data_IF_671965126536
#
_entry.id   IF_671965126536
#
_cell.length_a   1.000
_cell.length_b   1.000
_cell.length_c   1.000
_cell.angle_alpha   90.00
_cell.angle_beta   90.00
_cell.angle_gamma   90.00
#
_symmetry.space_group_name_H-M   'P 1'
#
loop_
_entity.id
_entity.type
_entity.pdbx_description
1 polymer ?
#
# COMPACT_ATOMS: atom_id res chain seq x y z
N UNK A 1 -34.04 -4.32 19.13
CA UNK A 1 -32.97 -3.24 19.74
C UNK A 1 -31.61 -3.65 19.18
N UNK A 2 -31.40 -5.31 18.82
CA UNK A 2 -29.94 -5.54 18.26
C UNK A 2 -30.39 -4.85 17.03
N UNK A 3 -31.12 -4.75 15.96
CA UNK A 3 -31.02 -4.64 14.23
C UNK A 3 -30.84 -3.19 14.10
N UNK A 4 -31.01 -2.59 14.82
CA UNK A 4 -31.35 -0.86 14.59
C UNK A 4 -29.55 -0.50 15.35
N UNK A 5 -28.50 -0.93 15.83
CA UNK A 5 -27.11 -0.81 16.05
C UNK A 5 -26.47 -1.46 14.56
N UNK A 6 -26.94 -2.53 14.09
CA UNK A 6 -26.31 -2.54 12.88
C UNK A 6 -26.59 -2.11 11.58
N UNK A 7 -27.59 -1.65 11.42
CA UNK A 7 -27.60 -0.67 10.76
C UNK A 7 -27.29 0.68 10.90
N UNK A 8 -26.76 1.33 12.00
CA UNK A 8 -26.54 2.38 12.13
C UNK A 8 -24.61 2.16 11.65
N UNK A 9 -24.35 0.95 12.01
CA UNK A 9 -22.66 0.55 11.94
C UNK A 9 -22.40 0.34 10.71
N UNK A 10 -23.40 -0.21 9.83
CA UNK A 10 -23.16 -0.46 7.87
C UNK A 10 -23.05 1.28 7.98
N UNK A 11 -24.14 1.92 8.05
CA UNK A 11 -23.95 3.77 7.42
C UNK A 11 -22.66 4.24 7.74
N UNK A 12 -22.51 4.48 9.21
CA UNK A 12 -20.81 4.66 9.46
C UNK A 12 -20.00 4.07 8.60
N UNK A 13 -19.74 2.60 8.22
CA UNK A 13 -18.46 2.31 7.70
C UNK A 13 -18.64 3.06 5.95
N UNK A 14 -19.89 3.13 5.52
CA UNK A 14 -20.17 3.63 4.26
C UNK A 14 -19.97 5.07 3.97
N UNK A 15 -20.41 5.85 5.34
CA UNK A 15 -19.81 7.51 5.40
C UNK A 15 -18.13 7.19 5.29
N UNK A 16 -17.56 6.54 6.27
CA UNK A 16 -16.08 6.25 6.41
C UNK A 16 -15.04 6.20 4.94
N UNK A 17 -16.22 4.81 4.43
CA UNK A 17 -15.62 5.02 3.09
C UNK A 17 -15.53 5.70 1.77
N UNK A 18 -16.44 6.22 1.97
CA UNK A 18 -17.33 7.95 0.85
C UNK A 18 -15.93 8.91 1.61
N UNK A 19 -15.65 9.31 2.59
CA UNK A 19 -14.79 9.98 3.07
C UNK A 19 -12.98 9.76 2.59
N UNK A 20 -12.91 8.05 2.78
CA UNK A 20 -11.40 7.83 2.28
C UNK A 20 -11.65 8.03 0.72
N UNK A 21 -12.60 7.47 0.19
CA UNK A 21 -12.52 7.70 -1.52
C UNK A 21 -12.27 9.29 -1.79
N UNK A 22 -13.04 10.11 -1.65
CA UNK A 22 -12.91 11.38 -1.29
C UNK A 22 -11.89 11.57 -1.38
N UNK A 23 -11.12 11.63 -0.62
CA UNK A 23 -9.64 12.49 0.26
C UNK A 23 -8.67 11.54 -0.77
N UNK A 24 -8.81 10.29 -1.40
CA UNK A 24 -8.04 9.82 -1.93
C UNK A 24 -8.31 10.63 -3.70
N UNK A 25 -9.13 10.69 -4.26
CA UNK A 25 -9.45 11.76 -5.53
C UNK A 25 -8.93 12.77 -5.26
N UNK A 26 -9.40 13.29 -4.08
CA UNK A 26 -8.62 14.98 -3.81
C UNK A 26 -6.91 14.69 -4.26
N UNK A 27 -5.98 14.04 -3.85
CA UNK A 27 -4.81 13.63 -3.96
C UNK A 27 -4.21 13.11 -4.99
N UNK A 28 -5.06 12.13 -6.16
CA UNK A 28 -4.72 12.10 -7.12
C UNK A 28 -4.87 13.20 -8.37
N UNK A 29 -5.54 14.19 -8.39
CA UNK A 29 -5.94 15.06 -9.07
C UNK A 29 -4.81 16.59 -8.45
N UNK A 30 -4.43 16.35 -8.08
CA UNK A 30 -3.42 16.68 -7.41
C UNK A 30 -2.12 17.07 -8.36
N UNK A 31 -1.63 17.92 -8.69
CA UNK A 31 -0.17 17.77 -9.43
C UNK A 31 0.97 17.77 -8.68
N UNK A 32 1.18 16.51 -7.37
CA UNK A 32 2.07 16.40 -6.86
C UNK A 32 2.42 15.22 -7.50
N UNK A 33 3.98 14.84 -7.34
CA UNK A 33 4.73 13.80 -7.95
C UNK A 33 4.48 12.63 -7.49
N UNK A 34 4.98 11.54 -7.73
CA UNK A 34 4.31 10.15 -7.47
C UNK A 34 4.78 9.69 -6.23
N UNK A 35 5.61 10.01 -5.33
CA UNK A 35 5.89 9.72 -4.19
C UNK A 35 5.40 10.87 -2.96
N UNK A 36 4.98 11.53 -3.44
CA UNK A 36 4.18 12.72 -2.46
C UNK A 36 2.55 12.48 -2.53
N UNK A 37 1.73 11.94 -3.49
CA UNK A 37 0.72 10.86 -3.78
C UNK A 37 0.40 9.69 -3.40
N UNK A 38 1.97 9.42 -3.13
CA UNK A 38 1.61 7.86 -2.22
C UNK A 38 1.90 8.42 -0.95
N UNK A 39 2.42 9.05 -0.36
CA UNK A 39 2.34 8.88 1.02
C UNK A 39 1.64 9.82 1.27
N UNK A 40 1.09 11.35 0.37
CA UNK A 40 -0.35 11.89 1.00
C UNK A 40 -1.55 10.73 0.79
N UNK A 41 -1.64 9.63 0.37
CA UNK A 41 -3.16 8.91 0.74
C UNK A 41 -2.61 8.01 1.87
N UNK A 42 -1.33 8.00 2.18
CA UNK A 42 -1.41 7.00 3.26
C UNK A 42 -1.51 7.74 4.65
N UNK A 43 -1.04 9.29 4.20
CA UNK A 43 -1.21 10.40 5.92
C UNK A 43 -2.35 11.09 5.55
N UNK A 44 -3.50 10.91 4.72
CA UNK A 44 -4.83 11.85 4.58
C UNK A 44 -5.82 11.22 4.63
N UNK A 45 -5.49 10.10 3.89
CA UNK A 45 -6.90 8.87 3.92
C UNK A 45 -7.10 7.94 4.39
N UNK A 46 -5.86 6.99 5.07
CA UNK A 46 -5.86 6.28 5.53
C UNK A 46 -6.05 6.42 7.40
N UNK A 47 -6.10 7.48 7.88
CA UNK A 47 -6.13 7.82 9.20
C UNK A 47 -7.74 7.90 9.68
N UNK A 48 -8.82 8.52 8.33
CA UNK A 48 -10.65 8.40 8.32
C UNK A 48 -10.68 6.69 8.89
N UNK A 49 -10.36 5.84 8.22
CA UNK A 49 -10.32 4.62 8.20
C UNK A 49 -9.76 4.38 10.06
N UNK A 50 -8.56 4.15 10.35
CA UNK A 50 -7.95 4.50 11.49
C UNK A 50 -8.47 4.76 13.08
N UNK A 51 -9.17 5.67 12.84
CA UNK A 51 -10.03 6.26 13.71
C UNK A 51 -11.20 5.22 14.77
N UNK A 52 -11.79 4.24 13.68
CA UNK A 52 -12.58 3.77 13.89
C UNK A 52 -12.65 2.46 14.21
N UNK A 53 -11.06 1.77 13.57
CA UNK A 53 -10.72 0.39 13.78
C UNK A 53 -10.78 -0.16 14.88
N UNK A 54 -10.66 0.98 16.09
CA UNK A 54 -10.96 0.32 17.73
C UNK A 54 -12.58 0.61 18.19
N UNK A 55 -13.14 1.08 17.18
CA UNK A 55 -14.66 1.32 17.91
C UNK A 55 -15.48 0.41 16.87
N UNK A 56 -15.42 0.23 15.73
CA UNK A 56 -16.12 -0.55 14.74
C UNK A 56 -15.45 -1.78 14.25
N UNK A 57 -16.10 -2.74 13.68
CA UNK A 57 -15.80 -3.98 13.43
C UNK A 57 -16.07 -4.32 12.37
N UNK A 58 -14.24 -3.75 11.82
CA UNK A 58 -14.48 -4.27 10.67
C UNK A 58 -13.89 -5.79 10.08
N UNK A 59 -14.32 -6.05 9.01
CA UNK A 59 -14.36 -7.66 8.50
C UNK A 59 -12.98 -6.88 7.13
N UNK A 60 -12.19 -8.18 7.49
CA UNK A 60 -10.53 -8.16 6.51
C UNK A 60 -11.14 -8.00 4.86
N UNK A 61 -12.23 -8.36 4.55
CA UNK A 61 -12.94 -8.34 3.07
C UNK A 61 -13.37 -7.45 3.41
N UNK A 62 -13.83 -6.66 3.57
CA UNK A 62 -14.39 -5.04 3.61
C UNK A 62 -13.17 -4.13 2.90
N UNK A 63 -12.07 -4.29 3.94
CA UNK A 63 -10.89 -3.34 3.56
C UNK A 63 -10.02 -3.39 3.01
N UNK A 64 -9.58 -5.40 2.30
CA UNK A 64 -9.66 -5.32 1.21
C UNK A 64 -10.12 -4.79 -0.31
N UNK A 65 -11.78 -5.07 -0.10
CA UNK A 65 -12.52 -3.98 -1.57
C UNK A 65 -12.00 -2.61 -1.31
N UNK A 66 -11.80 -1.90 -0.38
CA UNK A 66 -11.16 -0.15 -0.24
C UNK A 66 -10.25 -0.60 -0.79
N UNK A 67 -9.28 -1.59 -0.61
CA UNK A 67 -7.77 -1.04 -1.45
C UNK A 67 -8.12 -1.45 -2.83
N UNK A 68 -8.87 -2.67 -3.33
CA UNK A 68 -9.26 -2.96 -4.38
C UNK A 68 -9.36 -1.59 -5.52
N UNK A 69 -10.64 -0.84 -4.80
CA UNK A 69 -10.83 0.40 -5.07
C UNK A 69 -9.97 1.15 -5.31
N UNK A 70 -8.80 1.61 -4.04
CA UNK A 70 -8.10 2.37 -3.92
C UNK A 70 -6.95 1.95 -5.70
N UNK A 71 -7.18 0.65 -5.83
CA UNK A 71 -5.42 0.35 -7.56
C UNK A 71 -6.45 0.70 -8.18
N UNK A 72 -8.05 0.76 -8.40
CA UNK A 72 -8.89 1.12 -9.74
C UNK A 72 -8.64 1.89 -9.89
N UNK A 73 -9.18 3.47 -8.68
CA UNK A 73 -8.38 4.74 -9.11
C UNK A 73 -7.16 4.69 -9.41
N UNK A 74 -6.22 4.59 -8.81
CA UNK A 74 -4.98 4.49 -8.94
C UNK A 74 -4.61 4.28 -10.54
N UNK A 75 -4.90 3.40 -11.35
CA UNK A 75 -5.25 2.58 -12.99
C UNK A 75 -5.53 4.08 -13.26
N UNK A 76 -6.91 4.04 -12.97
CA UNK A 76 -7.90 5.28 -13.91
C UNK A 76 -7.50 6.53 -13.79
N UNK A 77 -6.60 7.01 -13.10
CA UNK A 77 -5.83 8.40 -13.18
C UNK A 77 -4.15 8.00 -13.53
N UNK A 78 -3.78 6.66 -14.27
CA UNK A 78 -2.80 6.41 -14.50
C UNK A 78 -1.19 6.34 -14.27
N UNK A 79 -2.07 6.27 -13.02
CA UNK A 79 -0.40 6.08 -11.67
C UNK A 79 -0.33 4.88 -11.08
N UNK A 80 -0.97 3.62 -11.97
CA UNK A 80 -0.37 2.45 -11.85
C UNK A 80 -1.15 1.37 -12.94
N UNK A 81 0.14 0.86 -14.03
CA UNK A 81 -0.39 0.21 -15.20
C UNK A 81 -1.12 -0.62 -14.77
N UNK A 82 -2.24 -1.50 -15.45
CA UNK A 82 -3.42 -2.13 -15.60
C UNK A 82 -2.77 -3.67 -15.02
N UNK A 83 -1.53 -4.12 -15.59
CA UNK A 83 -0.68 -5.57 -15.85
C UNK A 83 0.55 -5.60 -15.06
N UNK A 84 0.66 -4.38 -14.22
CA UNK A 84 1.90 -4.30 -13.43
C UNK A 84 1.81 -4.82 -12.04
N UNK A 85 2.85 -5.48 -11.07
CA UNK A 85 2.27 -5.80 -10.04
C UNK A 85 2.07 -5.41 -8.63
N UNK A 86 0.75 -6.02 -8.15
CA UNK A 86 0.12 -5.41 -7.51
C UNK A 86 0.79 -5.76 -6.02
N UNK A 87 1.88 -6.64 -5.73
CA UNK A 87 2.77 -6.53 -4.58
C UNK A 87 3.76 -5.82 -4.37
N UNK A 88 4.52 -5.25 -5.54
CA UNK A 88 5.14 -4.38 -6.14
C UNK A 88 4.90 -2.66 -5.20
N UNK A 89 3.19 -2.70 -5.63
CA UNK A 89 2.97 -0.99 -4.99
C UNK A 89 2.92 -0.86 -3.35
N UNK A 90 2.78 -2.33 -2.78
CA UNK A 90 3.22 -2.04 -1.42
C UNK A 90 4.39 -2.56 -0.99
N UNK A 91 4.95 -2.57 -1.67
CA UNK A 91 6.32 -2.67 -1.04
C UNK A 91 7.36 -1.43 -1.14
N UNK A 92 8.30 -1.30 -0.18
CA UNK A 92 8.82 -0.02 0.23
C UNK A 92 9.71 0.21 -0.71
N UNK A 93 9.87 1.83 -1.05
CA UNK A 93 10.63 2.37 -2.27
C UNK A 93 11.66 2.37 -2.29
N UNK A 94 12.28 1.89 -1.49
CA UNK A 94 14.06 1.35 -0.88
C UNK A 94 14.41 0.11 -1.58
N UNK A 95 13.27 -1.06 -1.58
CA UNK A 95 12.97 -1.95 -2.03
C UNK A 95 12.70 -2.09 -3.45
N UNK A 96 12.33 -1.18 -4.24
CA UNK A 96 12.49 -1.19 -5.41
C UNK A 96 10.41 -1.33 -5.73
N UNK A 97 9.83 -0.87 -4.40
CA UNK A 97 8.21 -1.03 -4.86
C UNK A 97 7.67 1.00 -4.75
N UNK A 98 6.58 0.73 -4.81
CA UNK A 98 5.85 2.41 -4.95
C UNK A 98 5.26 2.65 -3.53
N UNK A 99 5.47 2.13 -2.16
CA UNK A 99 5.14 2.41 -1.14
C UNK A 99 3.92 2.62 -0.50
N UNK A 100 2.73 2.07 -1.30
CA UNK A 100 1.77 2.62 -0.72
C UNK A 100 1.55 1.56 0.07
N UNK A 101 0.46 2.51 1.44
CA UNK A 101 -0.28 1.59 2.37
C UNK A 101 -1.08 0.88 2.03
N UNK A 102 -0.97 -0.04 2.54
CA UNK A 102 -1.92 -1.46 3.08
C UNK A 102 -2.87 -1.53 3.98
N UNK A 103 -3.95 -1.05 4.08
CA UNK A 103 -5.34 -0.63 4.94
C UNK A 103 -5.21 -1.84 5.70
N UNK A 104 -5.51 -3.24 5.10
CA UNK A 104 -5.42 -4.22 5.53
C UNK A 104 -4.83 -4.79 6.55
N UNK A 105 -3.76 -4.29 6.15
CA UNK A 105 -2.16 -4.72 6.82
C UNK A 105 -1.79 -3.77 8.69
N UNK A 106 -2.62 -2.94 8.37
CA UNK A 106 -2.56 -2.15 9.40
C UNK A 106 -3.24 -2.16 10.71
N UNK A 107 -4.47 -2.67 10.20
CA UNK A 107 -5.40 -3.43 11.11
C UNK A 107 -4.82 -4.95 11.90
N UNK A 108 -3.81 -5.62 10.73
CA UNK A 108 -3.59 -6.83 11.69
C UNK A 108 -2.53 -6.42 12.23
N UNK A 109 -1.76 -5.76 11.79
CA UNK A 109 -0.66 -4.72 12.53
C UNK A 109 -1.07 -4.41 13.90
N UNK A 110 -2.38 -3.93 14.27
CA UNK A 110 -2.45 -3.12 15.31
C UNK A 110 -2.85 -4.56 16.37
N UNK A 111 -3.72 -5.41 15.49
CA UNK A 111 -4.26 -6.48 16.52
C UNK A 111 -3.10 -7.47 16.88
N UNK A 112 -1.75 -7.57 16.08
CA UNK A 112 -0.65 -8.52 16.30
C UNK A 112 -0.02 -7.56 17.46
N UNK A 113 0.42 -5.88 17.46
CA UNK A 113 0.46 -5.51 18.50
C UNK A 113 -0.06 -5.13 19.63
N UNK A 114 -1.36 -5.83 19.63
CA UNK A 114 -2.54 -5.06 20.58
C UNK A 114 -2.21 -6.79 21.64
N UNK A 115 -1.81 -8.10 21.24
CA UNK A 115 -2.05 -9.15 21.78
C UNK A 115 -0.32 -9.74 22.47
N UNK A 116 0.65 -8.51 21.75
CA UNK A 116 2.15 -9.29 22.36
C UNK A 116 2.54 -7.65 23.23
N UNK A 117 1.41 -7.19 24.37
CA UNK A 117 1.84 -6.11 25.05
C UNK A 117 2.42 -6.72 26.43
N UNK A 118 3.49 -7.33 26.35
CA UNK A 118 4.62 -7.32 27.24
C UNK A 118 6.32 -7.51 27.16
N UNK A 119 6.83 -6.60 27.26
CA UNK A 119 8.12 -6.60 27.36
C UNK A 119 8.69 -6.17 25.56
N UNK A 120 9.70 -4.96 26.02
CA UNK A 120 9.97 -4.19 25.06
C UNK A 120 9.56 -3.77 23.72
N UNK A 121 8.61 -2.35 23.93
CA UNK A 121 7.56 -2.36 22.79
C UNK A 121 8.27 -1.38 21.59
N UNK A 122 9.60 -1.34 21.56
CA UNK A 122 9.84 -0.37 20.62
C UNK A 122 10.61 -1.60 19.44
N UNK A 123 11.46 -2.14 20.14
CA UNK A 123 12.27 -3.23 19.31
C UNK A 123 10.96 -4.47 18.62
N UNK A 124 10.28 -4.88 19.23
CA UNK A 124 9.26 -5.82 18.96
C UNK A 124 8.28 -4.98 17.28
N UNK A 125 7.74 -3.93 17.92
CA UNK A 125 7.37 -3.81 16.96
C UNK A 125 7.53 -3.64 15.69
N UNK A 126 8.82 -3.12 15.69
CA UNK A 126 9.72 -3.15 14.71
C UNK A 126 10.42 -4.15 13.74
N UNK A 127 10.19 -5.36 14.68
CA UNK A 127 10.82 -6.89 14.28
C UNK A 127 9.44 -7.16 13.54
N UNK A 128 8.31 -7.28 14.36
CA UNK A 128 6.55 -7.76 13.39
C UNK A 128 6.91 -6.41 12.13
N UNK A 129 7.01 -5.31 12.23
CA UNK A 129 6.45 -4.76 11.31
C UNK A 129 7.57 -4.85 9.64
N UNK A 130 8.69 -5.57 9.91
CA UNK A 130 10.13 -5.52 9.35
C UNK A 130 9.85 -7.59 8.96
N UNK A 131 8.86 -8.31 9.49
CA UNK A 131 8.78 -9.58 9.37
C UNK A 131 7.66 -9.53 8.06
N UNK A 132 6.44 -8.80 8.26
CA UNK A 132 5.37 -8.60 7.49
C UNK A 132 5.59 -8.05 6.01
N UNK A 133 7.21 -6.91 6.18
CA UNK A 133 7.49 -6.29 5.02
C UNK A 133 8.17 -7.14 4.17
N UNK A 134 8.73 -8.08 4.88
CA UNK A 134 9.59 -9.01 3.80
C UNK A 134 8.97 -10.27 3.28
N UNK A 135 8.05 -10.57 3.83
CA UNK A 135 6.52 -11.24 3.43
C UNK A 135 6.21 -10.87 2.27
N UNK A 136 6.10 -9.50 1.99
CA UNK A 136 5.65 -8.61 0.86
C UNK A 136 6.44 -9.05 -0.36
N UNK A 137 7.77 -8.33 0.20
CA UNK A 137 8.37 -8.10 -0.82
C UNK A 137 8.90 -10.08 -1.76
N UNK A 138 8.89 -10.99 -0.35
CA UNK A 138 9.13 -12.44 -0.84
C UNK A 138 8.38 -13.14 -2.18
N UNK A 139 6.89 -12.28 -1.67
CA UNK A 139 5.51 -12.87 -2.66
C UNK A 139 6.17 -12.21 -4.25
N UNK A 140 6.12 -10.98 -4.16
CA UNK A 140 6.95 -9.88 -5.71
C UNK A 140 7.82 -10.92 -5.85
N UNK A 141 9.20 -11.63 -5.06
CA UNK A 141 10.48 -12.10 -5.90
C UNK A 141 9.89 -13.12 -6.32
N UNK A 142 8.94 -14.11 -5.67
CA UNK A 142 8.74 -15.50 -6.21
C UNK A 142 8.18 -15.38 -7.29
N UNK A 143 7.56 -14.31 -7.70
CA UNK A 143 6.75 -14.54 -9.40
C UNK A 143 7.71 -14.75 -10.26
N UNK A 144 6.91 -15.81 -11.40
CA UNK A 144 7.63 -16.25 -12.40
C UNK A 144 8.00 -14.91 -13.39
N UNK A 145 7.43 -14.04 -13.99
CA UNK A 145 7.79 -13.30 -14.75
C UNK A 145 7.63 -11.93 -13.74
N UNK A 146 7.01 -11.78 -12.80
CA UNK A 146 7.33 -10.03 -12.18
C UNK A 146 8.24 -10.14 -11.46
N UNK A 147 8.36 -11.24 -10.79
CA UNK A 147 9.98 -11.37 -10.29
C UNK A 147 11.36 -11.53 -10.83
N UNK A 148 11.43 -11.31 -11.81
CA UNK A 148 12.53 -11.71 -12.76
C UNK A 148 13.54 -10.24 -12.29
N UNK A 149 12.76 -9.13 -12.50
CA UNK A 149 13.50 -8.05 -12.32
C UNK A 149 14.45 -7.75 -11.02
N UNK A 150 13.26 -7.82 -9.51
CA UNK A 150 14.15 -8.23 -8.24
C UNK A 150 14.68 -8.90 -7.96
N UNK A 151 15.17 -10.11 -8.85
CA UNK A 151 15.91 -11.17 -8.85
C UNK A 151 17.53 -11.02 -9.08
N UNK A 152 17.50 -10.09 -10.67
CA UNK A 152 18.46 -9.79 -11.45
C UNK A 152 19.34 -9.09 -10.52
N UNK A 153 18.43 -7.67 -9.90
CA UNK A 153 18.82 -6.43 -8.98
C UNK A 153 19.38 -7.19 -7.94
N UNK A 154 19.65 -8.52 -6.96
CA UNK A 154 20.17 -9.23 -6.27
C UNK A 154 21.57 -9.72 -6.85
N UNK A 155 21.71 -9.82 -7.64
CA UNK A 155 23.49 -10.54 -8.42
C UNK A 155 24.40 -9.29 -7.39
N UNK A 156 25.51 -10.06 -7.31
CA UNK A 156 26.67 -9.28 -6.83
C UNK A 156 27.46 -8.38 -7.56
N UNK A 157 27.17 -7.72 -8.47
CA UNK A 157 27.54 -7.05 -9.24
C UNK A 157 26.65 -5.27 -9.36
N UNK A 158 25.57 -5.78 -9.06
CA UNK A 158 24.34 -4.38 -9.00
C UNK A 158 24.17 -3.56 -7.74
N UNK A 159 24.69 -2.66 -7.49
CA UNK A 159 24.21 -1.41 -6.61
C UNK A 159 22.58 -1.23 -6.56
N UNK A 160 22.27 -1.78 -5.58
CA UNK A 160 20.64 -1.45 -5.15
C UNK A 160 20.66 -0.25 -4.86
N UNK A 161 21.30 0.12 -4.01
CA UNK A 161 20.95 1.82 -3.57
C UNK A 161 20.82 2.68 -4.47
N UNK A 162 21.61 2.65 -5.60
CA UNK A 162 22.16 3.36 -6.96
C UNK A 162 20.86 3.07 -7.74
N UNK A 163 20.50 1.92 -8.14
CA UNK A 163 19.86 1.47 -9.24
C UNK A 163 18.25 1.62 -8.27
N UNK A 164 17.72 1.54 -7.28
CA UNK A 164 15.68 2.51 -6.81
C UNK A 164 16.12 3.81 -6.55
N UNK A 165 17.46 4.70 -7.03
CA UNK A 165 17.39 6.18 -6.21
C UNK A 165 16.87 7.30 -6.89
N UNK A 166 16.27 6.82 -8.21
CA UNK A 166 14.99 7.05 -8.97
C UNK A 166 14.04 7.27 -7.83
N UNK A 167 13.54 6.67 -7.72
CA UNK A 167 12.26 5.88 -6.44
C UNK A 167 12.58 6.72 -5.43
N UNK A 168 13.42 6.74 -4.92
CA UNK A 168 13.70 7.56 -3.19
C UNK A 168 13.74 8.55 -3.70
N UNK A 169 13.97 9.16 -4.60
CA UNK A 169 13.69 10.93 -5.26
C UNK A 169 13.05 11.29 -5.67
N UNK A 170 11.90 10.37 -6.50
CA UNK A 170 10.51 10.58 -6.35
C UNK A 170 10.01 11.65 -7.30
N UNK A 171 10.94 12.24 -8.08
CA UNK A 171 10.67 13.59 -8.95
C UNK A 171 10.17 13.43 -10.11
N UNK A 172 9.71 12.22 -10.44
CA UNK A 172 8.87 11.45 -12.44
C UNK A 172 6.88 11.63 -11.38
N UNK A 173 6.46 12.67 -12.57
CA UNK A 173 5.06 12.22 -12.14
C UNK A 173 4.73 10.77 -12.32
N UNK A 174 3.61 10.36 -11.69
CA UNK A 174 3.23 8.93 -11.57
C UNK A 174 3.00 8.43 -13.01
N UNK A 175 2.67 8.67 -14.07
CA UNK A 175 1.62 8.12 -15.24
C UNK A 175 3.40 7.73 -15.50
N UNK A 176 4.21 8.41 -15.51
CA UNK A 176 5.90 7.99 -16.07
C UNK A 176 6.49 6.78 -15.11
N UNK A 177 6.50 7.27 -14.11
CA UNK A 177 6.73 6.08 -12.83
C UNK A 177 5.84 4.60 -13.15
N UNK A 178 4.55 4.70 -13.26
CA UNK A 178 4.03 3.74 -13.80
C UNK A 178 4.21 2.71 -15.24
N UNK A 179 4.61 3.53 -16.06
CA UNK A 179 5.10 2.60 -17.19
C UNK A 179 6.55 1.85 -17.28
N UNK A 180 7.67 2.84 -16.84
CA UNK A 180 8.92 2.38 -16.44
C UNK A 180 8.90 1.18 -15.45
N UNK A 181 7.71 1.01 -14.07
CA UNK A 181 7.57 -0.06 -13.49
C UNK A 181 6.34 -1.45 -14.52
N UNK A 182 6.05 -0.77 -15.01
CA UNK A 182 5.67 -1.87 -16.05
C UNK A 182 6.24 -2.57 -17.25
N UNK A 183 7.26 -1.87 -17.51
CA UNK A 183 8.72 -1.96 -18.30
C UNK A 183 9.51 -3.08 -17.60
N UNK A 184 9.79 -3.02 -16.30
CA UNK A 184 10.57 -3.69 -15.13
C UNK A 184 9.93 -5.03 -15.10
N UNK A 185 8.66 -4.92 -14.65
CA UNK A 185 7.82 -6.22 -14.52
C UNK A 185 7.60 -7.23 -15.89
N UNK A 186 8.17 -6.61 -16.64
CA UNK A 186 7.85 -7.27 -18.23
C UNK A 186 6.15 -7.78 -18.79
N UNK A 187 5.47 -6.49 -18.16
CA UNK A 187 4.01 -6.17 -18.18
C UNK A 187 3.83 -5.44 -19.53
N UNK A 188 4.32 -5.37 -20.23
CA UNK A 188 3.74 -4.36 -21.63
C UNK A 188 4.14 -5.35 -22.63
N UNK A 189 3.33 -5.33 -23.61
CA UNK A 189 3.08 -5.86 -24.39
C UNK A 189 4.56 -5.93 -25.78
#
# INVERSE_FOLDING_TARGET
MNETRGIEETQVKDRLRREYIRRVRKVLKSELNSRSKMLAIGEIAVPVLQYSFGVVNWKIKKLENIDRQTRKMLTTYKMHHPKADVDRLYTSRKDGGRGLMQIARKISEKIQIGEKVNETEENTKNKIKNKILEQIKNKWVEKQMHGQYPRAVQEHLIDKEQTYEWLRKGKLKGETESLIIAAQDHSIP
#
